data_IF_113544981833
#
_entry.id   IF_113544981833
#
_cell.length_a   1.000
_cell.length_b   1.000
_cell.length_c   1.000
_cell.angle_alpha   90.00
_cell.angle_beta   90.00
_cell.angle_gamma   90.00
#
_symmetry.space_group_name_H-M   'P 1'
#
loop_
_entity.id
_entity.type
_entity.pdbx_description
1 polymer ?
#
# COMPACT_ATOMS: atom_id res chain seq x y z
N UNK A 1 24.07 -6.04 -18.73
CA UNK A 1 22.51 -6.02 -19.45
C UNK A 1 22.32 -4.43 -19.65
N UNK A 2 22.05 -4.83 -21.21
CA UNK A 2 21.80 -3.12 -22.04
C UNK A 2 20.66 -2.40 -21.13
N UNK A 3 21.64 -0.97 -20.55
CA UNK A 3 20.83 -0.02 -20.26
C UNK A 3 19.24 0.78 -21.03
N UNK A 4 18.04 -0.21 -20.72
CA UNK A 4 16.94 0.42 -20.87
C UNK A 4 16.70 2.00 -20.54
N UNK A 5 17.47 3.13 -21.28
CA UNK A 5 17.24 4.39 -21.51
C UNK A 5 15.66 4.37 -21.91
N UNK A 6 14.98 5.29 -21.16
CA UNK A 6 14.19 5.67 -21.77
C UNK A 6 14.47 7.01 -22.40
N UNK A 7 13.67 7.14 -23.87
CA UNK A 7 13.91 7.98 -25.25
C UNK A 7 13.58 8.85 -24.30
N UNK A 8 14.78 10.23 -24.45
CA UNK A 8 14.82 11.67 -23.93
C UNK A 8 14.95 11.66 -22.72
N UNK A 9 14.70 10.87 -21.53
CA UNK A 9 14.77 11.44 -19.87
C UNK A 9 16.43 11.83 -19.27
N UNK A 10 16.65 12.67 -19.08
CA UNK A 10 17.25 13.08 -18.37
C UNK A 10 17.54 11.90 -17.38
N UNK A 11 18.79 11.34 -16.39
CA UNK A 11 19.14 10.65 -15.31
C UNK A 11 18.60 11.49 -14.29
N UNK A 12 18.44 11.11 -12.85
CA UNK A 12 17.97 11.82 -12.30
C UNK A 12 19.41 12.18 -11.56
N UNK A 13 19.20 13.28 -10.79
CA UNK A 13 20.45 14.22 -10.26
C UNK A 13 20.58 13.21 -8.85
N UNK A 14 19.69 13.34 -7.96
CA UNK A 14 19.81 12.41 -6.84
C UNK A 14 18.57 11.14 -6.56
N UNK A 15 18.64 10.08 -5.67
CA UNK A 15 17.76 9.40 -5.59
C UNK A 15 16.79 10.01 -4.41
N UNK A 16 15.89 10.14 -4.20
CA UNK A 16 14.52 10.69 -3.23
C UNK A 16 14.52 10.44 -2.21
N UNK A 17 15.19 9.03 -2.01
CA UNK A 17 15.57 8.39 -0.57
C UNK A 17 16.89 9.09 0.20
N UNK A 18 17.87 8.11 -0.41
CA UNK A 18 19.19 8.42 0.01
C UNK A 18 20.17 9.98 -0.30
N UNK A 19 19.66 10.23 -1.18
CA UNK A 19 19.87 11.57 -1.87
C UNK A 19 21.33 11.26 -2.84
N UNK A 20 21.85 9.74 -3.30
CA UNK A 20 22.83 9.75 -3.60
C UNK A 20 22.34 9.98 -5.19
N UNK A 21 23.80 10.34 -5.81
CA UNK A 21 23.69 10.57 -7.33
C UNK A 21 23.85 9.08 -8.31
N UNK A 22 24.16 8.07 -7.36
CA UNK A 22 24.27 7.08 -8.35
C UNK A 22 23.32 6.26 -8.39
N UNK A 23 22.30 6.41 -9.95
CA UNK A 23 21.54 5.78 -9.66
C UNK A 23 21.67 5.33 -11.28
N UNK A 24 20.98 3.80 -12.22
CA UNK A 24 21.06 3.15 -12.73
C UNK A 24 19.82 3.37 -13.71
N UNK A 25 19.38 2.94 -14.87
CA UNK A 25 17.87 3.34 -15.35
C UNK A 25 17.46 1.77 -15.06
N UNK A 26 16.27 1.61 -14.60
CA UNK A 26 15.52 0.38 -14.24
C UNK A 26 14.59 -0.19 -15.22
N UNK A 27 13.68 0.34 -15.37
CA UNK A 27 12.71 0.12 -16.35
C UNK A 27 12.24 1.33 -17.16
N UNK A 28 11.25 0.86 -18.35
CA UNK A 28 9.86 1.89 -18.29
C UNK A 28 8.88 0.84 -18.31
N UNK A 29 8.18 1.48 -17.40
CA UNK A 29 6.69 1.45 -16.78
C UNK A 29 5.49 1.58 -17.53
N UNK A 30 4.70 1.21 -17.51
CA UNK A 30 2.85 1.49 -18.12
C UNK A 30 1.96 1.19 -16.87
N UNK A 31 0.71 1.68 -17.42
CA UNK A 31 -0.40 1.52 -16.46
C UNK A 31 -1.65 0.09 -16.55
N UNK A 32 -1.12 -0.75 -15.88
CA UNK A 32 -1.18 -2.19 -16.07
C UNK A 32 -2.79 -2.48 -15.67
N UNK A 33 -2.96 -1.84 -14.70
CA UNK A 33 -4.15 -1.55 -14.10
C UNK A 33 -5.29 -1.10 -14.80
N UNK A 34 -5.33 0.11 -15.41
CA UNK A 34 -6.51 0.88 -15.58
C UNK A 34 -6.01 1.11 -17.52
N UNK A 35 -4.82 1.28 -18.08
CA UNK A 35 -4.27 1.15 -19.02
C UNK A 35 -4.07 3.28 -19.54
N UNK A 36 -3.91 3.83 -18.57
CA UNK A 36 -4.21 5.40 -18.62
C UNK A 36 -2.73 5.74 -19.07
N UNK A 37 -3.35 6.86 -19.92
CA UNK A 37 -1.36 7.22 -20.02
C UNK A 37 -1.04 6.33 -21.07
N UNK A 38 -0.66 7.19 -22.65
CA UNK A 38 -0.12 6.67 -23.92
C UNK A 38 1.03 6.69 -23.68
N UNK A 39 2.04 7.23 -22.38
CA UNK A 39 3.38 7.22 -22.75
C UNK A 39 3.96 6.08 -21.72
N UNK A 40 5.11 5.69 -21.34
CA UNK A 40 5.71 4.93 -20.67
C UNK A 40 6.32 5.80 -19.44
N UNK A 41 6.79 5.41 -18.23
CA UNK A 41 7.21 5.87 -16.78
C UNK A 41 8.56 5.45 -17.07
N UNK A 42 9.35 6.36 -16.73
CA UNK A 42 10.82 5.75 -16.78
C UNK A 42 11.33 5.69 -14.69
N UNK A 43 12.06 4.35 -14.56
CA UNK A 43 11.89 4.07 -13.33
C UNK A 43 13.45 3.94 -13.08
N UNK A 44 13.99 4.14 -12.39
CA UNK A 44 15.32 4.50 -11.76
C UNK A 44 15.68 3.53 -10.60
N UNK A 45 17.09 2.47 -10.54
CA UNK A 45 17.27 1.98 -9.60
C UNK A 45 18.05 3.29 -8.80
N UNK A 46 18.41 3.22 -7.79
CA UNK A 46 19.66 3.57 -6.41
C UNK A 46 20.20 2.80 -6.19
N UNK A 47 21.61 2.57 -6.63
CA UNK A 47 22.67 1.78 -6.71
C UNK A 47 23.48 1.52 -5.11
N UNK A 48 22.76 3.15 -4.47
CA UNK A 48 23.47 2.61 -2.55
C UNK A 48 22.19 2.54 -1.83
N UNK A 49 21.01 2.55 -1.84
CA UNK A 49 19.30 1.92 -1.14
C UNK A 49 18.98 1.16 -1.66
N UNK A 50 19.39 1.06 -3.06
CA UNK A 50 18.17 -0.41 -3.79
C UNK A 50 16.98 0.19 -4.15
N UNK A 51 16.47 1.33 -4.00
CA UNK A 51 15.26 1.69 -3.66
C UNK A 51 14.54 1.39 -5.48
N UNK A 52 13.86 1.84 -5.81
CA UNK A 52 13.48 2.17 -7.84
C UNK A 52 12.51 3.22 -7.39
N UNK A 53 12.46 4.43 -8.11
CA UNK A 53 12.20 5.45 -8.32
C UNK A 53 11.57 5.59 -9.65
N UNK A 54 10.47 6.76 -9.81
CA UNK A 54 10.21 7.61 -11.33
C UNK A 54 10.62 8.48 -11.37
N UNK A 55 10.96 9.17 -12.31
CA UNK A 55 11.81 9.85 -12.90
C UNK A 55 10.97 10.52 -14.58
N UNK A 56 10.79 11.93 -14.11
CA UNK A 56 10.47 12.74 -12.94
C UNK A 56 9.51 12.33 -11.83
N UNK A 57 9.81 12.93 -10.72
CA UNK A 57 8.22 12.52 -9.79
C UNK A 57 7.28 13.29 -10.15
N UNK A 58 6.16 12.66 -10.31
CA UNK A 58 5.12 13.55 -10.54
C UNK A 58 4.59 14.32 -9.38
N UNK A 59 3.98 15.25 -9.75
CA UNK A 59 3.26 16.06 -8.63
C UNK A 59 1.58 15.53 -8.40
N UNK A 60 1.41 16.09 -7.11
CA UNK A 60 -0.28 15.25 -6.63
C UNK A 60 -1.01 15.48 -7.79
N UNK A 61 -1.15 16.42 -8.75
CA UNK A 61 -1.87 16.83 -9.34
C UNK A 61 -2.03 15.98 -10.69
N UNK A 62 -0.74 15.78 -10.66
CA UNK A 62 -0.43 14.82 -12.13
C UNK A 62 -1.04 13.02 -11.69
N UNK A 63 -0.21 12.62 -10.47
CA UNK A 63 -0.62 11.40 -9.74
C UNK A 63 -2.31 11.25 -10.17
N UNK A 64 -3.20 12.07 -9.44
CA UNK A 64 -4.58 12.24 -9.31
C UNK A 64 -4.99 11.85 -10.45
N UNK A 65 -4.95 12.09 -12.02
CA UNK A 65 -5.69 11.32 -12.87
C UNK A 65 -5.20 10.09 -13.23
N UNK A 66 -4.10 9.19 -12.51
CA UNK A 66 -4.13 7.72 -12.31
C UNK A 66 -4.64 7.19 -11.32
N UNK A 67 -6.14 8.08 -10.78
CA UNK A 67 -6.95 7.23 -9.53
C UNK A 67 -8.20 7.38 -10.46
N UNK A 68 -8.46 6.70 -11.25
CA UNK A 68 -9.83 6.69 -11.77
C UNK A 68 -11.02 6.19 -10.60
N UNK A 69 -12.38 6.32 -10.60
CA UNK A 69 -13.51 6.20 -9.76
C UNK A 69 -13.40 5.04 -9.29
N UNK A 70 -12.81 4.21 -9.99
CA UNK A 70 -13.03 2.43 -9.52
C UNK A 70 -11.84 2.00 -9.02
N UNK A 71 -10.68 2.86 -8.91
CA UNK A 71 -9.81 2.35 -7.88
C UNK A 71 -10.00 2.03 -6.78
N UNK A 72 -11.04 3.52 -5.71
CA UNK A 72 -11.56 3.55 -4.97
C UNK A 72 -12.37 2.56 -4.84
N UNK A 73 -12.26 1.40 -4.42
CA UNK A 73 -13.34 0.40 -4.17
C UNK A 73 -13.75 0.24 -3.09
N UNK A 74 -15.50 0.99 -3.51
CA UNK A 74 -16.38 0.86 -3.02
C UNK A 74 -17.03 -0.54 -2.78
N UNK A 75 -17.40 -1.11 -1.29
CA UNK A 75 -18.33 -1.89 -1.09
C UNK A 75 -19.22 -1.70 -1.35
N UNK A 76 -19.91 -1.00 -2.20
CA UNK A 76 -21.16 -0.62 -2.50
C UNK A 76 -22.06 -2.37 -3.17
N UNK A 77 -23.42 -2.52 -2.70
CA UNK A 77 -24.10 -3.57 -3.54
C UNK A 77 -24.08 -3.82 -4.96
N UNK A 78 -23.17 -4.74 -5.62
CA UNK A 78 -23.31 -4.96 -7.22
C UNK A 78 -24.20 -4.86 -7.25
N UNK A 79 -25.09 -5.10 -8.55
CA UNK A 79 -25.92 -5.40 -9.62
C UNK A 79 -27.19 -6.41 -8.42
N UNK A 80 -28.03 -6.28 -8.19
CA UNK A 80 -29.32 -6.86 -7.74
C UNK A 80 -29.68 -8.15 -7.76
N UNK A 81 -28.95 -9.44 -6.77
CA UNK A 81 -29.27 -10.72 -7.22
C UNK A 81 -28.66 -11.82 -6.40
N UNK A 82 -29.40 -12.59 -5.94
CA UNK A 82 -28.94 -13.43 -4.91
C UNK A 82 -27.54 -14.44 -4.83
N UNK A 83 -27.19 -14.47 -6.60
CA UNK A 83 -26.05 -14.95 -6.68
C UNK A 83 -24.43 -13.93 -6.12
N UNK A 84 -24.62 -12.57 -6.85
CA UNK A 84 -24.20 -11.62 -6.44
C UNK A 84 -24.00 -11.60 -5.17
N UNK A 85 -24.93 -11.15 -4.31
CA UNK A 85 -24.98 -11.03 -2.87
C UNK A 85 -23.99 -12.04 -2.06
N UNK A 86 -23.97 -13.20 -2.89
CA UNK A 86 -23.47 -14.72 -2.17
C UNK A 86 -21.71 -14.26 -2.23
N UNK A 87 -21.27 -13.70 -3.80
CA UNK A 87 -20.31 -14.00 -4.01
C UNK A 87 -19.48 -12.26 -3.27
N UNK A 88 -19.86 -11.48 -3.09
CA UNK A 88 -19.62 -10.17 -1.98
C UNK A 88 -19.74 -10.28 -0.73
N UNK A 89 -20.66 -11.42 -0.27
CA UNK A 89 -20.56 -11.64 1.11
C UNK A 89 -19.34 -12.56 1.24
N UNK A 90 -18.97 -13.23 0.49
CA UNK A 90 -17.70 -14.21 0.56
C UNK A 90 -16.51 -13.32 0.45
N UNK A 91 -16.19 -12.13 -0.26
CA UNK A 91 -15.32 -11.39 -0.86
C UNK A 91 -15.03 -10.45 0.36
N UNK A 92 -16.29 -10.00 1.49
CA UNK A 92 -16.58 -9.53 2.84
C UNK A 92 -15.62 -10.32 3.51
N UNK A 93 -16.29 -11.27 3.79
CA UNK A 93 -15.49 -12.34 4.96
C UNK A 93 -13.65 -12.76 4.61
N UNK A 94 -13.57 -12.94 3.55
CA UNK A 94 -12.31 -13.04 2.55
C UNK A 94 -11.31 -11.65 3.66
N UNK A 95 -11.59 -10.76 2.62
CA UNK A 95 -10.67 -9.30 3.18
C UNK A 95 -10.65 -8.88 4.65
N UNK A 96 -12.03 -8.96 5.29
CA UNK A 96 -11.72 -8.55 7.11
C UNK A 96 -10.65 -9.64 7.02
N UNK A 97 -11.13 -11.39 6.76
CA UNK A 97 -10.07 -12.13 6.97
C UNK A 97 -8.37 -11.70 6.83
N UNK A 98 -8.51 -11.19 5.81
CA UNK A 98 -6.68 -11.23 5.34
C UNK A 98 -6.45 -9.67 6.06
N UNK A 99 -7.87 -8.72 6.69
CA UNK A 99 -7.33 -7.59 7.24
C UNK A 99 -6.77 -7.55 8.85
N UNK A 100 -7.29 -8.40 9.02
CA UNK A 100 -6.96 -9.46 10.32
C UNK A 100 -5.02 -9.28 10.77
N UNK A 101 -4.65 -9.59 9.62
CA UNK A 101 -3.03 -9.79 9.45
C UNK A 101 -2.24 -8.37 9.86
N UNK A 102 -3.03 -7.01 9.45
CA UNK A 102 -2.93 -5.95 10.06
C UNK A 102 -2.84 -5.58 11.51
N UNK A 103 -4.37 -5.58 12.29
CA UNK A 103 -3.99 -5.97 13.53
C UNK A 103 -3.21 -6.65 14.12
N UNK A 104 -2.97 -7.64 13.75
CA UNK A 104 -1.95 -8.62 14.54
C UNK A 104 -1.07 -7.87 14.76
N UNK A 105 -0.25 -7.51 13.33
CA UNK A 105 0.81 -7.01 13.19
C UNK A 105 0.99 -5.94 14.27
N UNK A 106 0.07 -4.61 14.12
CA UNK A 106 -0.42 -3.75 15.39
C UNK A 106 -0.28 -3.86 16.90
N UNK A 107 -1.13 -5.31 17.44
CA UNK A 107 -0.62 -5.79 18.15
C UNK A 107 0.82 -6.46 18.77
N UNK A 108 1.23 -7.40 17.98
CA UNK A 108 2.42 -7.54 17.92
C UNK A 108 3.49 -6.00 18.57
N UNK A 109 3.63 -5.34 17.47
CA UNK A 109 4.19 -3.98 17.90
C UNK A 109 3.61 -3.07 18.88
N UNK A 110 2.72 -3.26 19.62
CA UNK A 110 1.81 -3.13 20.90
C UNK A 110 2.29 -3.68 22.05
N UNK A 111 2.38 -4.69 21.94
CA UNK A 111 3.22 -5.75 23.05
C UNK A 111 4.87 -5.18 23.39
N UNK A 112 5.30 -5.52 22.02
CA UNK A 112 6.55 -5.67 21.91
C UNK A 112 7.49 -4.66 22.30
N UNK A 113 6.56 -3.08 22.54
CA UNK A 113 7.31 -1.77 23.25
C UNK A 113 6.23 -1.69 23.99
N UNK A 114 5.49 -1.96 25.06
CA UNK A 114 4.79 -1.74 25.68
C UNK A 114 3.43 -0.89 25.81
N UNK A 115 2.83 -0.63 24.89
CA UNK A 115 2.09 0.14 24.55
C UNK A 115 0.94 -0.07 25.22
N UNK A 116 0.51 1.05 26.13
CA UNK A 116 -0.44 0.41 26.24
C UNK A 116 -1.84 1.35 25.92
N UNK A 117 -1.83 2.73 25.48
CA UNK A 117 -2.70 3.44 24.86
C UNK A 117 -3.26 2.73 23.80
N UNK A 118 -4.51 3.06 23.39
CA UNK A 118 -5.42 2.96 22.06
C UNK A 118 -5.86 3.53 21.00
N UNK A 119 -5.43 4.87 21.13
CA UNK A 119 -6.04 5.82 19.98
C UNK A 119 -5.02 5.48 19.46
N UNK A 120 -5.66 5.08 17.84
CA UNK A 120 -5.32 4.94 16.55
C UNK A 120 -5.73 5.37 15.44
N UNK A 121 -4.73 6.10 14.51
CA UNK A 121 -5.14 7.12 13.73
C UNK A 121 -4.41 6.57 12.02
N UNK A 122 -4.99 5.71 10.69
CA UNK A 122 -4.88 5.12 9.71
C UNK A 122 -4.89 6.30 9.13
N UNK A 123 -4.00 6.46 8.09
CA UNK A 123 -3.77 7.46 7.02
C UNK A 123 -3.59 7.06 5.82
N UNK A 124 -4.93 7.07 5.03
CA UNK A 124 -5.22 6.35 3.76
C UNK A 124 -6.14 5.34 4.02
N UNK A 125 -6.81 5.54 5.09
CA UNK A 125 -7.74 4.33 5.77
C UNK A 125 -9.14 3.65 4.31
N UNK A 126 -8.86 4.45 3.12
CA UNK A 126 -9.89 4.04 2.60
C UNK A 126 -11.56 3.83 2.81
N UNK A 127 -11.79 2.70 2.74
CA UNK A 127 -13.32 2.30 2.71
C UNK A 127 -13.61 2.36 4.59
N UNK A 128 -12.61 2.17 5.33
CA UNK A 128 -12.31 1.83 6.91
C UNK A 128 -12.24 0.49 7.15
N UNK A 129 -12.46 -0.67 6.18
CA UNK A 129 -12.21 -1.67 6.78
C UNK A 129 -11.40 -2.13 7.94
N UNK A 130 -10.08 -1.73 8.19
CA UNK A 130 -9.01 -1.66 8.92
C UNK A 130 -9.14 -1.08 10.21
N UNK A 131 -9.83 0.06 9.88
CA UNK A 131 -10.26 0.40 11.03
C UNK A 131 -11.25 0.11 12.05
N UNK A 132 -12.01 -0.70 11.36
CA UNK A 132 -13.50 -2.01 11.77
C UNK A 132 -12.89 -2.75 12.91
N UNK A 133 -11.87 -3.48 12.06
CA UNK A 133 -11.39 -5.04 12.85
C UNK A 133 -10.20 -4.10 13.72
N UNK A 134 -9.77 -2.79 13.91
CA UNK A 134 -8.84 -2.35 14.84
C UNK A 134 -10.08 -2.05 15.96
N UNK A 135 -10.78 -1.68 15.78
CA UNK A 135 -12.17 -1.32 17.00
C UNK A 135 -12.85 -2.62 17.54
N UNK A 136 -13.14 -3.60 16.75
CA UNK A 136 -12.95 -4.76 17.68
C UNK A 136 -11.80 -5.58 17.84
N UNK A 137 -10.59 -5.22 17.75
CA UNK A 137 -9.47 -5.29 18.93
C UNK A 137 -9.26 -3.98 20.16
N UNK A 138 -10.55 -3.20 20.33
CA UNK A 138 -10.22 -2.49 21.59
C UNK A 138 -9.92 -1.09 21.26
N UNK A 139 -8.87 -1.18 20.09
CA UNK A 139 -8.70 0.19 19.63
C UNK A 139 -9.37 1.34 19.41
N UNK A 140 -9.29 2.77 19.39
CA UNK A 140 -10.53 3.60 19.16
C UNK A 140 -9.94 4.50 17.98
N UNK A 141 -10.33 4.16 16.87
CA UNK A 141 -10.14 4.69 15.50
C UNK A 141 -10.45 5.65 14.89
N UNK A 142 -9.51 6.30 14.26
CA UNK A 142 -9.97 7.50 13.35
C UNK A 142 -8.94 7.34 12.21
N UNK A 143 -9.73 8.08 10.59
CA UNK A 143 -8.84 7.71 9.90
C UNK A 143 -8.98 9.16 9.04
N UNK A 144 -8.04 8.95 8.20
CA UNK A 144 -8.13 10.02 6.95
C UNK A 144 -7.84 9.75 5.65
N UNK A 145 -8.64 10.00 4.45
CA UNK A 145 -7.88 9.64 3.17
C UNK A 145 -8.44 10.87 2.21
N UNK A 146 -7.97 11.11 1.05
CA UNK A 146 -7.54 12.05 0.38
C UNK A 146 -8.89 12.01 -0.91
N UNK A 147 -9.67 10.77 -0.80
CA UNK A 147 -10.58 10.53 -1.70
C UNK A 147 -12.31 10.70 -0.76
N UNK A 148 -12.75 11.53 -1.39
CA UNK A 148 -13.92 12.15 -0.37
C UNK A 148 -15.30 10.99 -0.57
N UNK A 149 -15.10 9.79 -1.69
CA UNK A 149 -15.56 9.06 -1.59
C UNK A 149 -15.76 7.84 -0.62
N UNK A 150 -14.04 7.54 -0.64
CA UNK A 150 -13.54 6.31 0.50
C UNK A 150 -14.09 7.37 1.95
N UNK A 151 -13.83 8.33 2.47
CA UNK A 151 -14.20 9.00 3.42
C UNK A 151 -15.99 8.47 3.47
N UNK A 152 -16.39 9.21 2.68
CA UNK A 152 -18.13 9.25 2.74
C UNK A 152 -18.53 6.92 2.85
N UNK A 153 -18.40 6.30 2.29
CA UNK A 153 -18.28 4.75 2.32
C UNK A 153 -18.19 4.54 3.90
N UNK A 154 -16.50 5.35 4.39
CA UNK A 154 -16.47 4.32 5.35
C UNK A 154 -17.20 4.95 6.21
N UNK A 155 -17.53 6.41 6.64
CA UNK A 155 -18.45 6.75 7.52
C UNK A 155 -19.93 6.28 7.22
N UNK A 156 -20.33 6.44 6.23
CA UNK A 156 -21.87 5.36 6.58
C UNK A 156 -22.16 4.50 6.63
N UNK A 157 -20.88 3.61 6.75
CA UNK A 157 -21.08 1.70 7.10
C UNK A 157 -20.38 1.79 8.19
N UNK A 158 -19.38 2.22 8.94
CA UNK A 158 -18.83 2.12 10.09
C UNK A 158 -19.13 3.43 11.34
N UNK A 159 -19.45 4.53 10.68
CA UNK A 159 -19.46 5.74 11.92
C UNK A 159 -18.41 6.10 12.52
N UNK A 160 -16.87 6.00 12.68
CA UNK A 160 -15.56 6.51 12.72
C UNK A 160 -15.76 7.74 12.47
N UNK A 161 -14.88 8.70 13.03
CA UNK A 161 -14.39 9.73 12.99
C UNK A 161 -13.62 9.66 11.51
N UNK A 162 -13.35 10.09 10.62
CA UNK A 162 -12.82 10.29 10.07
C UNK A 162 -12.48 11.21 8.93
N UNK A 163 -11.75 11.84 8.30
CA UNK A 163 -11.21 12.98 7.90
C UNK A 163 -11.05 12.80 6.55
N UNK A 164 -11.62 13.62 5.16
CA UNK A 164 -11.44 14.29 3.99
C UNK A 164 -9.75 14.91 4.21
N UNK A 165 -8.48 14.26 3.80
CA UNK A 165 -7.50 15.14 3.65
C UNK A 165 -5.88 14.64 3.39
N UNK A 166 -5.61 15.22 3.03
CA UNK A 166 -3.94 14.69 2.85
C UNK A 166 -2.48 15.11 3.96
N UNK A 167 -1.50 14.96 3.42
CA UNK A 167 -0.52 15.33 4.59
C UNK A 167 -0.19 16.74 4.64
N UNK A 168 -0.08 17.07 5.44
CA UNK A 168 -0.50 18.45 5.96
C UNK A 168 -1.61 18.78 6.50
N UNK A 169 -2.59 17.96 6.54
CA UNK A 169 -4.02 18.99 7.18
C UNK A 169 -3.94 18.90 8.56
N UNK A 170 -4.17 19.93 8.58
CA UNK A 170 -4.99 20.34 10.50
C UNK A 170 -5.52 19.82 11.10
N UNK A 171 -6.15 18.81 10.19
CA UNK A 171 -7.49 18.37 10.76
C UNK A 171 -7.60 17.59 12.09
N UNK A 172 -6.83 17.59 12.57
CA UNK A 172 -6.59 16.71 14.07
C UNK A 172 -6.37 17.82 15.14
N UNK A 173 -6.03 19.29 14.83
CA UNK A 173 -5.78 20.20 15.92
C UNK A 173 -4.47 19.97 16.67
N UNK A 174 -4.94 19.69 18.06
CA UNK A 174 -3.65 18.93 19.12
C UNK A 174 -4.40 17.69 19.26
N UNK A 175 -4.96 17.15 18.69
CA UNK A 175 -5.32 15.41 18.79
C UNK A 175 -3.75 14.68 18.93
N UNK A 176 -3.09 13.58 19.57
CA UNK A 176 -2.20 13.07 19.20
C UNK A 176 -2.37 11.71 19.35
N UNK A 177 -1.58 10.27 18.84
CA UNK A 177 -2.07 9.57 19.14
C UNK A 177 -1.16 8.38 19.44
N UNK A 178 -1.22 7.41 19.64
CA UNK A 178 -0.24 6.08 20.10
C UNK A 178 -0.15 4.89 19.24
N UNK A 179 -0.82 5.44 18.28
CA UNK A 179 -0.39 4.50 17.05
C UNK A 179 -1.05 5.57 15.78
N UNK A 180 -0.37 5.58 14.84
CA UNK A 180 -0.12 6.18 13.28
C UNK A 180 -0.26 5.06 12.18
N UNK A 181 -0.94 4.72 11.50
CA UNK A 181 -0.66 3.37 10.87
C UNK A 181 -0.61 4.34 9.22
N UNK A 182 -0.01 3.78 8.21
CA UNK A 182 0.26 4.01 6.69
C UNK A 182 0.45 2.72 6.07
N UNK A 183 -0.76 1.83 5.68
CA UNK A 183 -0.63 0.92 4.97
C UNK A 183 -1.17 1.24 3.28
N UNK A 184 0.18 0.81 2.52
CA UNK A 184 0.15 1.11 0.96
C UNK A 184 -0.59 2.84 1.27
N UNK A 185 0.74 3.74 1.64
CA UNK A 185 0.59 5.20 1.35
C UNK A 185 2.02 5.46 0.94
N UNK A 186 2.95 5.31 1.87
CA UNK A 186 4.64 5.67 1.22
C UNK A 186 4.93 5.87 0.36
N UNK A 187 4.65 4.75 -0.79
CA UNK A 187 4.96 4.83 -2.20
C UNK A 187 4.43 5.27 -2.88
N UNK A 188 3.16 5.40 -2.58
CA UNK A 188 2.22 7.01 -3.57
C UNK A 188 3.07 8.60 -3.04
N UNK A 189 3.38 8.90 -2.39
CA UNK A 189 4.22 10.17 -1.91
C UNK A 189 5.67 10.31 -2.89
N UNK A 190 4.95 11.47 -3.72
CA UNK A 190 6.42 12.12 -4.29
C UNK A 190 7.25 13.14 -3.08
N UNK A 191 6.76 13.12 -2.25
CA UNK A 191 7.59 13.69 -0.73
C UNK A 191 7.28 12.80 0.50
N UNK A 192 8.01 11.53 0.72
CA UNK A 192 7.67 10.45 1.38
C UNK A 192 7.99 11.11 3.26
N UNK A 193 9.05 12.45 3.10
CA UNK A 193 9.96 12.53 3.75
C UNK A 193 8.70 13.97 4.86
N UNK A 194 7.70 14.55 3.99
CA UNK A 194 6.55 15.36 4.66
C UNK A 194 5.64 14.32 4.57
N UNK A 195 5.13 13.28 4.48
CA UNK A 195 4.66 11.84 5.25
C UNK A 195 4.93 11.46 6.08
N UNK A 196 6.36 11.72 6.51
CA UNK A 196 6.43 10.83 7.97
C UNK A 196 6.69 11.85 8.63
N UNK A 197 7.23 12.89 8.13
CA UNK A 197 7.07 14.26 9.45
C UNK A 197 5.68 14.46 9.89
N UNK A 198 5.18 14.57 8.98
CA UNK A 198 3.57 14.52 9.59
C UNK A 198 2.76 13.30 10.27
N UNK A 199 3.11 12.35 9.97
CA UNK A 199 2.73 11.40 10.70
C UNK A 199 3.75 11.30 12.23
N UNK A 200 4.65 12.03 12.39
CA UNK A 200 5.35 11.83 13.66
C UNK A 200 4.85 13.09 14.53
N UNK A 201 4.30 14.10 13.90
CA UNK A 201 3.74 15.41 14.51
C UNK A 201 2.18 14.70 15.39
N UNK A 202 1.66 14.15 14.63
CA UNK A 202 0.08 13.41 14.91
C UNK A 202 0.90 12.29 16.41
N UNK A 203 1.74 11.54 16.22
CA UNK A 203 2.28 10.62 17.23
C UNK A 203 2.06 11.38 18.84
N UNK A 204 2.08 10.50 19.51
CA UNK A 204 2.42 11.22 21.02
C UNK A 204 3.82 10.51 21.41
N UNK A 205 4.32 11.07 22.37
CA UNK A 205 6.08 10.93 22.82
C UNK A 205 6.29 9.30 22.73
N UNK A 206 5.74 8.59 23.14
CA UNK A 206 5.37 6.90 23.24
C UNK A 206 4.84 6.35 22.17
N UNK A 207 4.24 7.15 20.91
CA UNK A 207 3.29 6.89 20.31
C UNK A 207 4.34 5.58 18.81
N UNK A 208 3.81 4.66 18.31
CA UNK A 208 4.28 4.24 17.21
C UNK A 208 3.96 4.40 15.77
N UNK A 209 4.98 4.33 15.27
CA UNK A 209 4.69 4.64 13.30
C UNK A 209 4.40 2.92 12.78
N UNK A 210 3.71 2.78 12.22
CA UNK A 210 3.43 1.81 11.85
C UNK A 210 3.46 1.75 9.93
N UNK A 211 3.97 1.30 9.62
CA UNK A 211 3.86 1.22 8.00
C UNK A 211 4.22 -0.16 7.17
N UNK A 212 3.46 -0.43 5.96
CA UNK A 212 3.16 -1.30 5.06
C UNK A 212 3.70 -1.18 4.00
N UNK A 213 4.69 -1.48 3.00
CA UNK A 213 4.92 -1.32 0.99
C UNK A 213 5.61 -2.20 0.80
N UNK A 214 4.90 -2.38 -0.39
CA UNK A 214 5.85 -3.27 -1.44
C UNK A 214 6.96 -3.55 -1.45
N UNK A 215 8.01 -4.69 -1.15
CA UNK A 215 9.29 -4.88 -1.34
C UNK A 215 9.73 -4.91 -2.41
N UNK A 216 10.42 -3.93 -3.37
CA UNK A 216 10.48 -3.94 -4.66
C UNK A 216 12.17 -5.34 -4.35
N UNK A 217 12.60 -5.54 -3.44
CA UNK A 217 13.90 -6.00 -3.76
C UNK A 217 13.53 -8.12 -3.33
N UNK A 218 11.99 -8.45 -3.23
CA UNK A 218 11.38 -9.48 -2.92
C UNK A 218 12.10 -10.39 -3.95
N UNK A 219 11.50 -11.60 -3.97
CA UNK A 219 11.74 -12.76 -4.88
C UNK A 219 10.46 -12.37 -6.05
N UNK A 220 9.32 -12.51 -5.55
CA UNK A 220 8.37 -11.82 -6.60
C UNK A 220 8.90 -11.04 -7.87
N UNK A 221 9.46 -9.88 -6.86
CA UNK A 221 9.50 -8.84 -8.10
C UNK A 221 10.88 -8.96 -8.90
N UNK A 222 11.40 -9.84 -8.47
CA UNK A 222 12.80 -10.31 -9.50
C UNK A 222 12.95 -11.17 -10.16
N UNK A 223 11.21 -11.78 -9.87
CA UNK A 223 10.79 -13.06 -10.85
C UNK A 223 9.99 -12.14 -12.00
N UNK A 224 8.90 -12.02 -11.62
CA UNK A 224 8.48 -10.64 -12.44
C UNK A 224 8.42 -9.58 -13.24
N UNK A 225 9.56 -9.18 -12.90
CA UNK A 225 10.46 -7.84 -13.20
C UNK A 225 9.22 -6.79 -13.32
N UNK A 226 8.87 -5.82 -14.56
CA UNK A 226 8.21 -5.36 -15.05
C UNK A 226 6.48 -5.64 -15.52
N UNK A 227 6.57 -6.89 -14.60
CA UNK A 227 5.24 -7.05 -14.77
C UNK A 227 4.87 -7.73 -13.20
N UNK A 228 5.75 -7.37 -12.25
CA UNK A 228 5.28 -7.68 -10.89
C UNK A 228 4.27 -6.56 -10.29
N UNK A 229 3.45 -7.24 -10.17
CA UNK A 229 1.76 -6.11 -9.15
C UNK A 229 2.55 -5.09 -8.53
N UNK A 230 3.72 -5.13 -7.26
CA UNK A 230 3.73 -4.56 -6.53
C UNK A 230 4.49 -3.24 -6.70
N UNK A 231 4.73 -3.04 -8.28
CA UNK A 231 5.37 -1.83 -9.04
C UNK A 231 4.56 -0.97 -9.60
N UNK A 232 3.20 -0.89 -9.51
CA UNK A 232 2.25 -0.35 -9.83
C UNK A 232 2.45 0.96 -10.51
N UNK A 233 3.01 1.33 -11.88
CA UNK A 233 3.32 2.40 -12.12
C UNK A 233 2.12 3.05 -13.00
N UNK A 234 1.57 3.95 -12.57
CA UNK A 234 2.50 5.40 -12.13
C UNK A 234 2.00 5.31 -10.66
N UNK A 235 1.56 5.15 -9.92
CA UNK A 235 0.41 5.09 -8.70
C UNK A 235 1.79 5.08 -7.83
N UNK A 236 2.51 3.69 -7.66
CA UNK A 236 3.60 3.48 -6.53
C UNK A 236 5.48 4.66 -7.27
N UNK A 237 5.59 5.82 -6.82
CA UNK A 237 6.42 6.51 -7.52
C UNK A 237 7.92 6.34 -6.89
N UNK A 238 7.76 5.52 -5.48
CA UNK A 238 8.90 5.19 -4.98
C UNK A 238 8.72 3.75 -4.03
N UNK A 239 9.38 2.57 -5.04
CA UNK A 239 9.67 1.10 -4.65
C UNK A 239 10.26 0.95 -3.47
N UNK A 240 10.11 0.57 -2.22
CA UNK A 240 10.95 0.47 -1.39
C UNK A 240 11.80 -0.78 -1.33
N UNK A 241 13.43 -0.87 -1.03
CA UNK A 241 13.89 -1.83 -0.19
C UNK A 241 13.68 -1.78 1.58
N UNK A 242 13.62 -2.48 2.28
CA UNK A 242 14.32 -2.67 3.48
C UNK A 242 15.05 -1.58 4.17
N UNK A 243 16.00 -1.66 3.09
CA UNK A 243 17.15 -0.36 3.59
C UNK A 243 17.03 0.57 3.26
N UNK A 244 16.38 0.78 2.43
CA UNK A 244 15.78 2.47 1.78
C UNK A 244 15.19 3.07 2.95
N UNK A 245 13.75 1.88 3.30
CA UNK A 245 12.89 2.43 4.21
C UNK A 245 13.33 2.71 5.72
N UNK A 246 14.15 1.48 6.42
CA UNK A 246 14.86 2.03 7.59
C UNK A 246 16.21 3.03 7.53
N UNK A 247 16.62 3.80 6.50
CA UNK A 247 17.32 4.66 6.08
C UNK A 247 16.49 5.83 6.63
N UNK A 248 15.53 5.91 5.50
CA UNK A 248 14.51 7.14 5.53
C UNK A 248 14.39 7.16 6.77
N UNK A 249 13.62 6.27 7.73
CA UNK A 249 13.28 6.56 8.76
C UNK A 249 13.80 7.25 10.17
N UNK A 250 14.85 6.36 9.57
CA UNK A 250 15.94 7.00 10.74
C UNK A 250 16.22 8.30 10.44
N UNK A 251 16.77 8.90 9.15
CA UNK A 251 16.80 10.18 8.48
C UNK A 251 15.65 11.23 9.13
N UNK A 252 14.69 10.66 9.76
CA UNK A 252 13.08 11.44 9.91
C UNK A 252 13.36 11.38 11.14
N UNK A 253 14.13 10.85 12.08
CA UNK A 253 14.32 11.25 13.28
C UNK A 253 13.14 9.41 14.57
N UNK A 254 12.95 8.93 13.15
CA UNK A 254 12.49 7.44 14.18
C UNK A 254 13.44 6.04 14.58
N UNK A 255 13.35 5.53 15.12
CA UNK A 255 13.98 4.74 15.89
C UNK A 255 12.82 3.25 15.38
N UNK A 256 14.00 2.38 14.71
CA UNK A 256 12.90 0.99 14.08
C UNK A 256 13.23 0.24 15.23
N UNK A 257 12.11 -0.58 15.36
CA UNK A 257 11.41 -1.52 16.22
C UNK A 257 11.48 -2.74 16.21
N UNK A 258 10.87 -3.13 14.90
CA UNK A 258 10.07 -4.50 14.25
C UNK A 258 10.23 -3.91 12.71
N UNK A 259 10.45 -5.41 11.79
CA UNK A 259 10.07 -5.66 10.78
C UNK A 259 9.30 -7.07 10.50
N UNK A 260 8.67 -6.79 9.72
CA UNK A 260 8.00 -8.40 9.03
C UNK A 260 8.14 -8.18 7.46
N UNK A 261 8.44 -8.91 6.77
CA UNK A 261 8.22 -9.20 5.39
C UNK A 261 7.55 -10.09 4.83
N UNK A 262 6.24 -10.91 5.52
CA UNK A 262 4.93 -11.31 5.26
C UNK A 262 3.37 -10.48 5.54
N UNK A 263 3.04 -10.39 4.28
CA UNK A 263 1.25 -9.80 4.52
C UNK A 263 0.55 -10.92 3.74
N UNK A 264 -0.39 -11.84 4.35
CA UNK A 264 -0.95 -12.57 3.90
C UNK A 264 -2.05 -12.00 3.18
N UNK A 265 -2.66 -11.11 2.91
CA UNK A 265 -3.65 -10.32 2.23
C UNK A 265 -2.78 -10.16 0.86
N UNK A 266 -1.23 -9.73 1.03
CA UNK A 266 -0.48 -8.56 -0.60
C UNK A 266 0.17 -9.75 -1.16
N UNK A 267 1.26 -10.46 -0.03
CA UNK A 267 1.95 -11.43 -0.72
C UNK A 267 1.53 -12.63 -1.44
N UNK A 268 0.71 -13.30 -1.14
CA UNK A 268 -0.21 -14.38 -2.20
C UNK A 268 -0.91 -13.93 -3.07
N UNK A 269 -1.35 -12.65 -3.00
CA UNK A 269 -2.41 -11.54 -4.22
C UNK A 269 -1.59 -11.29 -4.93
N UNK A 270 -0.41 -10.47 -4.68
CA UNK A 270 0.97 -10.09 -5.67
C UNK A 270 0.95 -10.81 -6.47
N UNK A 271 1.50 -12.19 -6.20
CA UNK A 271 1.75 -13.27 -6.87
C UNK A 271 0.70 -13.94 -8.19
N UNK A 272 -0.19 -13.74 -7.48
CA UNK A 272 -1.63 -14.04 -8.04
C UNK A 272 -1.99 -13.29 -9.51
N UNK A 273 -2.05 -11.71 -9.38
CA UNK A 273 -2.60 -10.34 -10.23
C UNK A 273 -1.41 -10.28 -11.13
N UNK A 274 0.34 -11.07 -10.59
CA UNK A 274 0.93 -11.04 -11.19
C UNK A 274 1.56 -12.07 -12.57
N UNK A 275 0.41 -13.14 -11.96
CA UNK A 275 0.74 -14.23 -12.95
C UNK A 275 -0.21 -13.90 -14.15
N UNK A 276 -1.59 -13.76 -13.45
CA UNK A 276 -3.08 -13.65 -14.30
C UNK A 276 -3.49 -12.31 -13.87
N UNK A 277 -2.84 -11.23 -14.75
CA UNK A 277 -3.35 -9.77 -14.19
C UNK A 277 -5.02 -9.60 -14.69
N UNK A 278 -5.54 -10.36 -15.99
CA UNK A 278 -6.64 -10.37 -16.31
C UNK A 278 -7.47 -10.33 -15.43
N UNK A 279 -7.25 -10.95 -13.87
CA UNK A 279 -7.98 -11.97 -13.31
C UNK A 279 -7.96 -11.39 -12.12
N UNK A 280 -7.42 -9.52 -12.11
CA UNK A 280 -6.94 -8.54 -11.03
C UNK A 280 -7.75 -8.16 -10.36
N UNK A 281 -8.93 -8.27 -9.50
CA UNK A 281 -10.02 -7.95 -9.48
C UNK A 281 -10.39 -6.56 -9.33
N UNK A 282 -9.08 -5.36 -9.59
CA UNK A 282 -9.11 -4.00 -9.27
C UNK A 282 -9.44 -3.80 -11.24
N UNK A 283 -8.94 -4.26 -11.83
CA UNK A 283 -8.46 -4.39 -13.16
C UNK A 283 -9.89 -4.74 -13.75
N UNK A 284 -10.41 -5.94 -12.79
CA UNK A 284 -11.71 -6.10 -13.82
C UNK A 284 -13.01 -5.43 -13.32
N UNK A 285 -13.08 -4.61 -12.79
CA UNK A 285 -14.13 -3.40 -12.07
C UNK A 285 -13.64 -2.09 -12.80
N UNK A 286 -12.87 -2.12 -13.21
CA UNK A 286 -12.25 -0.92 -14.49
C UNK A 286 -12.81 -1.54 -15.85
N UNK A 287 -13.06 -2.64 -16.34
CA UNK A 287 -13.59 -2.97 -17.24
C UNK A 287 -15.07 -3.34 -17.85
N UNK A 288 -15.85 -2.74 -17.09
CA UNK A 288 -17.22 -3.12 -17.50
C UNK A 288 -17.66 -4.99 -17.45
N UNK A 289 -16.87 -5.62 -16.56
CA UNK A 289 -17.40 -7.24 -16.05
C UNK A 289 -18.72 -6.95 -15.78
N UNK A 290 -19.46 -5.70 -15.29
CA UNK A 290 -20.72 -6.04 -14.57
C UNK A 290 -21.51 -6.60 -15.27
N UNK A 291 -21.55 -7.05 -15.96
CA UNK A 291 -23.07 -7.42 -17.10
C UNK A 291 -23.23 -8.40 -17.30
N UNK A 292 -21.92 -9.57 -17.03
CA UNK A 292 -21.95 -11.14 -17.01
C UNK A 292 -21.40 -11.51 -15.78
N UNK A 293 -22.55 -11.52 -14.47
CA UNK A 293 -22.17 -11.99 -13.55
C UNK A 293 -21.66 -13.64 -13.06
N UNK A 294 -22.14 -15.24 -13.81
CA UNK A 294 -21.47 -16.02 -13.91
C UNK A 294 -20.02 -16.08 -14.15
N UNK A 295 -19.78 -15.52 -15.19
CA UNK A 295 -18.27 -15.03 -15.85
C UNK A 295 -17.21 -14.31 -14.44
N UNK A 296 -17.66 -13.37 -14.27
CA UNK A 296 -17.22 -12.57 -12.74
C UNK A 296 -17.15 -13.85 -11.52
N UNK A 297 -18.08 -14.53 -11.54
CA UNK A 297 -18.11 -15.64 -9.98
C UNK A 297 -16.84 -16.37 -10.58
N UNK A 298 -17.06 -16.89 -11.96
CA UNK A 298 -15.60 -17.99 -12.24
C UNK A 298 -14.33 -16.86 -12.32
N UNK A 299 -14.31 -15.47 -12.45
CA UNK A 299 -12.95 -14.89 -12.46
C UNK A 299 -13.02 -15.08 -11.11
N UNK A 300 -13.50 -14.65 -10.38
CA UNK A 300 -13.56 -14.75 -8.38
C UNK A 300 -12.78 -16.14 -8.26
N UNK A 301 -13.36 -17.02 -8.19
CA UNK A 301 -13.37 -18.30 -7.58
C UNK A 301 -11.64 -18.80 -8.80
N UNK A 302 -11.44 -18.10 -9.36
CA UNK A 302 -10.24 -18.69 -10.61
C UNK A 302 -9.47 -17.90 -9.68
N UNK A 303 -9.35 -16.89 -9.57
CA UNK A 303 -8.55 -15.65 -8.74
C UNK A 303 -8.27 -16.00 -6.91
N UNK A 304 -9.13 -16.19 -6.63
CA UNK A 304 -8.62 -17.31 -5.27
C UNK A 304 -8.28 -18.16 -5.17
N UNK A 305 -8.29 -19.32 -6.45
CA UNK A 305 -7.72 -20.63 -6.47
C UNK A 305 -6.33 -20.21 -6.44
N UNK A 306 -5.89 -19.78 -7.60
CA UNK A 306 -4.97 -18.49 -8.24
C UNK A 306 -3.79 -18.02 -6.04
N UNK A 307 -4.47 -17.08 -5.61
CA UNK A 307 -4.29 -16.93 -4.50
C UNK A 307 -3.85 -17.72 -3.23
N UNK A 308 -4.26 -18.93 -3.35
CA UNK A 308 -4.22 -20.11 -2.57
C UNK A 308 -3.08 -20.68 -2.72
N UNK A 309 -3.20 -21.02 -4.14
CA UNK A 309 -1.75 -22.27 -4.78
C UNK A 309 -0.43 -21.03 -4.80
N UNK A 310 -0.26 -19.52 -4.90
CA UNK A 310 0.67 -18.53 -4.48
C UNK A 310 1.21 -19.00 -2.63
N UNK A 311 0.13 -19.54 -2.25
CA UNK A 311 0.23 -19.34 -0.57
C UNK A 311 1.36 -19.59 -0.15
N UNK A 312 1.96 -21.15 -0.51
CA UNK A 312 2.73 -21.66 -0.02
C UNK A 312 4.31 -21.36 -0.59
N UNK A 313 4.39 -20.70 -1.84
CA UNK A 313 5.82 -19.89 -2.18
C UNK A 313 5.63 -18.49 -1.35
N UNK A 314 4.74 -17.74 -1.45
CA UNK A 314 4.62 -16.51 -0.28
C UNK A 314 5.19 -16.54 1.14
N UNK A 315 4.83 -17.37 1.08
CA UNK A 315 4.96 -18.18 3.08
C UNK A 315 7.50 -18.95 2.42
N UNK A 316 7.12 -19.44 2.08
CA UNK A 316 9.22 -19.60 1.45
C UNK A 316 9.63 -18.03 1.37
N UNK A 317 9.48 -17.53 0.53
CA UNK A 317 10.18 -16.03 0.45
C UNK A 317 9.90 -15.42 1.09
N UNK A 318 9.82 -15.46 2.12
CA UNK A 318 9.30 -14.56 2.97
C UNK A 318 10.18 -15.47 4.61
N UNK A 319 10.26 -16.54 4.75
CA UNK A 319 11.24 -17.19 5.69
C UNK A 319 12.74 -17.07 5.08
N UNK A 320 12.63 -17.02 3.77
CA UNK A 320 14.33 -17.15 3.29
C UNK A 320 14.14 -15.02 3.55
N UNK A 321 13.58 -13.89 3.66
CA UNK A 321 14.17 -12.93 3.72
C UNK A 321 13.64 -12.30 3.01
N UNK A 322 13.01 -12.85 2.00
CA UNK A 322 12.99 -12.02 0.64
C UNK A 322 11.41 -11.69 0.16
N UNK A 323 10.43 -11.42 1.34
CA UNK A 323 8.83 -11.38 1.02
C UNK A 323 8.72 -10.23 0.56
N UNK A 324 7.74 -10.35 -0.53
CA UNK A 324 7.23 -9.35 -1.15
C UNK A 324 6.31 -7.91 -0.27
N UNK A 325 6.54 -8.10 0.62
CA UNK A 325 5.64 -6.64 1.65
C UNK A 325 6.94 -6.65 2.70
N UNK A 326 6.97 -4.91 2.75
CA UNK A 326 7.51 -4.81 4.31
C UNK A 326 7.02 -4.19 5.45
N UNK A 327 6.53 -4.57 6.18
CA UNK A 327 6.17 -4.35 7.61
C UNK A 327 7.14 -3.51 7.98
N UNK A 328 6.79 -2.20 8.88
CA UNK A 328 7.89 -1.50 9.63
C UNK A 328 7.52 -1.04 10.86
N UNK A 329 7.68 -1.16 11.89
CA UNK A 329 7.42 -0.22 13.38
C UNK A 329 8.52 0.11 13.93
N UNK A 330 7.86 1.83 14.30
CA UNK A 330 9.29 2.68 14.18
C UNK A 330 8.61 3.93 15.52
N UNK A 331 9.11 4.10 15.92
CA UNK A 331 8.99 4.78 17.58
C UNK A 331 10.23 6.51 17.17
N UNK A 332 9.24 7.48 17.52
CA UNK A 332 9.86 8.74 17.31
C UNK A 332 11.16 8.37 18.90
N UNK A 333 11.95 9.05 17.91
CA UNK A 333 13.47 9.49 18.98
C UNK A 333 13.05 10.61 19.55
N UNK A 334 13.12 10.18 21.70
CA UNK A 334 13.07 11.26 22.32
C UNK A 334 14.89 12.51 21.79
N UNK A 335 14.25 13.75 21.59
CA UNK A 335 15.23 14.64 21.08
C UNK A 335 15.73 15.06 22.57
#
# INVERSE_FOLDING_TARGET
>A
MPECRPNGSQKPAACPICRSSNSAGYAVGHDRLFGLGKGGFALYRCLSCGCVFQHPLPDNAALAKFYPHEYWWSGEPGPQGRISCFFHRLERIYREYVTEDHVRFVDSCARNNAQTGKLLLDIGCGSGTFLHIADMHGYIPHGMDVSARAVEIARRQYGYPIHQGGIGSRVWGNLRFDFVTMFHVLEHLSDPRLGLRYAGELLKSTGLLIIQVPNISSLQARMFRNFWYGLDVPRHVINFTPKALEFLLHEMGFEFQQMNRFSLRDNPASIASSVAPGLDPIRRKGRLLDTRPLLNGIAEITYLGLVLLSLPFALIESVCGFGGTIWACARRREM
#
